data_IF_000727111284
#
_entry.id   IF_000727111284
#
_cell.length_a   1.000
_cell.length_b   1.000
_cell.length_c   1.000
_cell.angle_alpha   90.00
_cell.angle_beta   90.00
_cell.angle_gamma   90.00
#
_symmetry.space_group_name_H-M   'P 1'
#
loop_
_entity.id
_entity.type
_entity.pdbx_description
1 polymer ?
#
# COMPACT_ATOMS: atom_id res chain seq x y z
N UNK A 1 52.54 -16.69 -6.00
CA UNK A 1 52.91 -16.93 -7.37
C UNK A 1 51.72 -16.96 -8.38
N UNK A 2 51.30 -15.37 -8.72
CA UNK A 2 51.85 -15.12 -10.31
C UNK A 2 50.55 -16.13 -10.72
N UNK A 3 49.85 -15.21 -11.81
CA UNK A 3 49.95 -14.89 -13.10
C UNK A 3 48.41 -13.67 -13.08
N UNK A 4 48.92 -12.36 -13.43
CA UNK A 4 49.04 -11.67 -14.38
C UNK A 4 48.38 -11.63 -15.60
N UNK A 5 47.84 -11.16 -17.01
CA UNK A 5 48.39 -10.57 -17.67
C UNK A 5 47.03 -9.34 -18.32
N UNK A 6 47.00 -7.98 -18.65
CA UNK A 6 46.66 -7.28 -19.82
C UNK A 6 47.58 -7.38 -20.87
N UNK A 7 46.77 -6.83 -21.98
CA UNK A 7 47.25 -6.42 -22.99
C UNK A 7 46.09 -5.42 -23.70
N UNK A 8 46.07 -4.12 -24.18
CA UNK A 8 46.90 -3.32 -24.69
C UNK A 8 46.20 -2.96 -26.37
N UNK A 9 46.53 -1.71 -25.94
CA UNK A 9 46.04 -0.67 -27.60
C UNK A 9 46.54 -0.98 -28.78
N UNK A 10 45.50 -0.76 -29.85
CA UNK A 10 46.36 0.04 -31.30
C UNK A 10 45.41 0.86 -31.12
N UNK A 11 45.89 1.84 -32.07
CA UNK A 11 45.80 3.27 -32.73
C UNK A 11 45.16 3.35 -33.94
N UNK A 12 44.86 4.49 -34.32
CA UNK A 12 44.78 4.72 -36.06
C UNK A 12 44.00 6.39 -36.37
N UNK A 13 45.60 6.90 -36.69
CA UNK A 13 44.94 8.49 -36.92
C UNK A 13 44.53 8.30 -38.74
N UNK A 14 43.44 9.38 -39.05
CA UNK A 14 44.04 10.47 -40.13
C UNK A 14 42.34 11.64 -40.44
N UNK A 15 42.97 12.92 -40.60
CA UNK A 15 42.11 13.77 -40.94
C UNK A 15 41.15 13.43 -41.94
N UNK A 16 40.06 14.25 -42.37
CA UNK A 16 39.86 15.21 -43.37
C UNK A 16 38.76 16.43 -42.61
N UNK A 17 38.69 17.30 -43.39
CA UNK A 17 37.66 18.58 -43.02
C UNK A 17 36.57 18.71 -43.76
N UNK A 18 35.62 19.04 -43.84
CA UNK A 18 34.88 20.16 -44.59
C UNK A 18 33.97 20.52 -44.01
N UNK A 19 33.77 21.45 -43.88
CA UNK A 19 32.22 22.83 -43.52
C UNK A 19 31.37 22.94 -44.41
N UNK A 20 30.41 22.25 -44.14
CA UNK A 20 28.76 22.64 -45.15
C UNK A 20 28.21 23.09 -43.80
N UNK A 21 27.89 24.41 -44.07
CA UNK A 21 26.96 25.42 -43.66
C UNK A 21 25.44 24.76 -43.80
N UNK A 22 24.68 24.49 -42.97
CA UNK A 22 23.45 23.78 -43.46
C UNK A 22 22.36 24.41 -42.19
N UNK A 23 21.19 25.12 -42.65
CA UNK A 23 20.29 25.65 -41.26
C UNK A 23 19.96 25.11 -40.67
N UNK A 24 20.09 25.53 -39.23
CA UNK A 24 19.46 24.84 -37.96
C UNK A 24 18.38 25.60 -37.84
N UNK A 25 17.06 24.70 -38.84
CA UNK A 25 16.18 25.01 -37.76
C UNK A 25 16.14 24.07 -36.58
N UNK A 26 16.40 24.03 -35.63
CA UNK A 26 16.34 23.49 -33.93
C UNK A 26 14.88 23.04 -33.79
N UNK A 27 14.86 22.29 -34.56
CA UNK A 27 13.55 21.21 -34.05
C UNK A 27 13.83 20.61 -32.37
N UNK A 28 13.11 21.32 -31.88
CA UNK A 28 12.80 21.17 -30.47
C UNK A 28 12.46 19.44 -30.15
N UNK A 29 13.02 18.68 -29.38
CA UNK A 29 12.85 17.56 -29.18
C UNK A 29 11.21 17.50 -28.54
N UNK A 30 10.43 17.46 -28.98
CA UNK A 30 8.76 17.36 -28.91
C UNK A 30 8.62 16.15 -27.19
N UNK A 31 9.16 16.55 -25.68
CA UNK A 31 8.59 15.99 -24.86
C UNK A 31 7.42 14.98 -25.09
N UNK A 32 7.76 13.74 -25.89
CA UNK A 32 6.64 13.30 -25.80
C UNK A 32 6.17 12.67 -24.55
N UNK A 33 4.95 13.47 -23.91
CA UNK A 33 4.53 12.78 -22.82
C UNK A 33 4.45 11.15 -22.21
N UNK A 34 4.88 10.67 -21.67
CA UNK A 34 5.27 9.64 -21.14
C UNK A 34 3.60 8.43 -20.91
N UNK A 35 3.11 7.68 -21.63
CA UNK A 35 1.86 7.30 -21.69
C UNK A 35 1.87 7.05 -20.31
N UNK A 36 0.61 8.24 -19.55
CA UNK A 36 0.11 7.62 -17.82
C UNK A 36 -0.90 6.78 -18.29
N UNK A 37 -0.44 5.58 -18.09
CA UNK A 37 -1.04 4.02 -18.29
C UNK A 37 -2.47 4.40 -18.00
N UNK A 38 -3.37 4.22 -18.83
CA UNK A 38 -5.21 4.09 -17.87
C UNK A 38 -5.58 3.01 -18.07
N UNK A 39 -6.03 2.59 -16.62
CA UNK A 39 -6.46 1.33 -16.68
C UNK A 39 -8.25 1.48 -16.38
N UNK A 40 -8.73 0.12 -17.36
CA UNK A 40 -10.34 0.27 -17.67
C UNK A 40 -10.60 -0.08 -15.93
N UNK A 41 -11.80 -0.23 -15.54
CA UNK A 41 -12.60 -0.72 -14.45
C UNK A 41 -12.13 -1.93 -14.08
N UNK A 42 -12.28 -2.73 -15.36
CA UNK A 42 -11.76 -4.19 -14.63
C UNK A 42 -10.20 -4.23 -14.30
N UNK A 43 -9.59 -3.96 -15.07
CA UNK A 43 -7.83 -3.84 -14.74
C UNK A 43 -7.32 -2.91 -13.61
N UNK A 44 -8.20 -1.79 -13.74
CA UNK A 44 -7.84 -1.62 -12.06
C UNK A 44 -8.46 -2.07 -11.08
N UNK A 45 -9.80 -2.93 -10.90
CA UNK A 45 -10.37 -3.67 -9.82
C UNK A 45 -9.43 -5.26 -9.24
N UNK A 46 -8.62 -5.65 -10.89
CA UNK A 46 -7.77 -6.95 -10.76
C UNK A 46 -6.55 -6.56 -9.76
N UNK A 47 -5.97 -5.53 -10.23
CA UNK A 47 -4.73 -4.71 -9.97
C UNK A 47 -5.06 -4.07 -8.15
N UNK A 48 -6.24 -3.74 -8.34
CA UNK A 48 -6.39 -3.38 -6.78
C UNK A 48 -6.63 -4.76 -6.14
N UNK A 49 -7.18 -5.54 -6.46
CA UNK A 49 -7.44 -6.66 -5.56
C UNK A 49 -6.02 -7.64 -5.29
N UNK A 50 -5.29 -7.77 -6.05
CA UNK A 50 -3.71 -8.25 -6.33
C UNK A 50 -2.78 -7.15 -4.91
N UNK A 51 -3.17 -5.78 -4.73
CA UNK A 51 -2.72 -5.10 -3.99
C UNK A 51 -3.45 -5.01 -2.70
N UNK A 52 -4.79 -5.35 -2.39
CA UNK A 52 -5.04 -5.49 -1.04
C UNK A 52 -4.85 -7.13 -0.23
N UNK A 53 -5.04 -7.77 -1.61
CA UNK A 53 -4.31 -9.04 -0.99
C UNK A 53 -2.58 -8.84 -0.13
N UNK A 54 -1.86 -8.09 -1.31
CA UNK A 54 -0.25 -8.34 -0.61
C UNK A 54 -0.01 -7.69 0.26
N UNK A 55 -0.93 -6.74 0.81
CA UNK A 55 -0.95 -5.51 2.04
C UNK A 55 -1.50 -6.53 2.99
N UNK A 56 -2.75 -7.32 2.76
CA UNK A 56 -3.46 -8.14 4.11
C UNK A 56 -2.26 -9.09 4.49
N UNK A 57 -1.49 -9.92 3.31
CA UNK A 57 -0.92 -10.80 3.86
C UNK A 57 1.08 -10.75 4.44
N UNK A 58 0.97 -9.29 3.70
CA UNK A 58 2.35 -8.75 4.87
C UNK A 58 1.59 -8.25 5.98
N UNK A 59 1.33 -7.57 6.34
CA UNK A 59 0.12 -7.59 7.46
C UNK A 59 0.39 -8.57 8.58
N UNK A 60 0.14 -9.19 8.05
CA UNK A 60 -0.25 -10.77 9.17
C UNK A 60 1.01 -11.45 9.37
N UNK A 61 2.20 -11.47 8.25
CA UNK A 61 3.37 -12.07 8.16
C UNK A 61 4.06 -10.62 9.31
N UNK A 62 4.11 -9.60 9.06
CA UNK A 62 5.13 -9.03 9.34
C UNK A 62 4.37 -7.56 10.56
N UNK A 63 3.63 -7.68 10.76
CA UNK A 63 2.43 -6.53 11.52
C UNK A 63 2.35 -5.53 10.39
N UNK A 64 1.50 -4.41 11.13
CA UNK A 64 1.01 -3.26 10.94
C UNK A 64 0.94 -2.01 11.85
N UNK A 65 1.12 -1.05 11.45
CA UNK A 65 0.58 -0.12 12.65
C UNK A 65 -0.36 0.90 11.33
N UNK A 66 -1.68 1.14 11.72
CA UNK A 66 -2.69 2.03 10.93
C UNK A 66 -2.64 2.84 11.68
N UNK A 67 -2.18 4.63 11.31
CA UNK A 67 -2.63 5.41 12.41
C UNK A 67 -3.93 6.85 11.28
N UNK A 68 -4.74 7.11 12.18
CA UNK A 68 -5.52 8.03 11.82
C UNK A 68 -5.91 8.85 12.64
N UNK A 69 -5.76 10.36 12.56
CA UNK A 69 -6.00 11.62 13.62
C UNK A 69 -4.95 11.37 14.79
N UNK A 70 -5.75 11.06 15.52
CA UNK A 70 -5.45 10.68 17.59
C UNK A 70 -5.40 8.87 17.56
N UNK A 71 -5.86 8.19 16.35
CA UNK A 71 -6.28 6.81 16.19
C UNK A 71 -5.15 5.92 15.88
N UNK A 72 -4.60 4.93 16.74
CA UNK A 72 -3.73 4.50 16.18
C UNK A 72 -4.36 2.62 16.14
N UNK A 73 -4.41 2.38 15.01
CA UNK A 73 -4.62 0.35 14.97
C UNK A 73 -3.00 -0.33 14.56
N UNK A 74 -3.42 -1.55 15.95
CA UNK A 74 -1.77 -2.18 15.68
C UNK A 74 -2.31 -3.69 15.35
N UNK A 75 -1.42 -4.08 14.32
CA UNK A 75 -1.80 -5.95 13.99
C UNK A 75 -0.12 -6.48 14.29
N UNK A 76 -0.06 -7.88 14.84
CA UNK A 76 1.13 -7.92 15.28
C UNK A 76 1.06 -9.44 14.58
N UNK A 77 2.04 -9.90 14.03
CA UNK A 77 1.75 -11.68 13.94
C UNK A 77 1.17 -12.39 14.59
N UNK A 78 0.58 -13.40 14.23
CA UNK A 78 -0.17 -13.98 15.14
C UNK A 78 0.90 -14.86 16.04
N UNK A 79 2.27 -15.50 15.64
CA UNK A 79 3.64 -15.93 16.36
C UNK A 79 4.14 -15.04 17.48
N UNK A 80 3.98 -13.36 17.04
CA UNK A 80 4.23 -12.79 18.25
C UNK A 80 3.04 -12.14 18.80
N UNK A 81 1.57 -12.50 19.44
CA UNK A 81 0.62 -11.72 19.86
C UNK A 81 0.64 -12.02 21.17
N UNK A 82 -0.34 -11.61 21.95
CA UNK A 82 -0.13 -11.42 23.33
C UNK A 82 -1.63 -12.15 23.83
N UNK A 83 -1.17 -12.99 24.45
CA UNK A 83 -2.21 -14.15 25.02
C UNK A 83 -3.19 -14.28 24.31
N UNK A 84 -2.82 -14.92 23.06
CA UNK A 84 -3.88 -15.41 21.90
C UNK A 84 -4.57 -13.95 20.94
N UNK A 85 -3.92 -12.81 21.15
CA UNK A 85 -4.67 -11.99 20.70
C UNK A 85 -3.39 -11.17 19.73
N UNK A 86 -4.01 -10.77 18.39
CA UNK A 86 -2.72 -10.02 17.87
C UNK A 86 -3.18 -8.68 17.01
N UNK A 87 -4.27 -8.47 17.48
CA UNK A 87 -4.77 -6.92 16.97
C UNK A 87 -5.34 -6.25 18.19
N UNK A 88 -5.38 -4.88 17.86
CA UNK A 88 -5.88 -3.53 18.93
C UNK A 88 -5.94 -2.42 18.35
N UNK A 89 -6.61 -1.34 18.65
CA UNK A 89 -6.53 -0.12 18.73
C UNK A 89 -6.07 1.05 19.99
N UNK A 90 -5.67 1.93 19.92
CA UNK A 90 -5.68 2.76 21.21
C UNK A 90 -6.17 4.27 20.31
N UNK A 91 -7.20 4.97 21.02
CA UNK A 91 -7.48 6.23 20.60
C UNK A 91 -7.37 7.05 21.66
N UNK A 92 -6.64 8.26 21.87
CA UNK A 92 -6.39 9.66 22.64
C UNK A 92 -7.19 9.82 23.15
N UNK A 93 -7.70 10.16 24.78
CA UNK A 93 -5.95 10.37 26.03
C UNK A 93 -6.15 8.15 25.85
N UNK A 94 -7.04 7.62 26.10
CA UNK A 94 -6.96 6.30 27.00
C UNK A 94 -7.52 5.30 26.72
N UNK A 95 -8.30 5.30 25.16
CA UNK A 95 -9.07 4.18 24.72
C UNK A 95 -8.54 3.36 24.04
N UNK A 96 -8.45 1.87 24.76
CA UNK A 96 -7.68 0.76 24.28
C UNK A 96 -8.86 -0.28 23.53
N UNK A 97 -8.72 -0.90 23.25
CA UNK A 97 -9.70 -2.04 22.70
C UNK A 97 -9.24 -3.33 21.24
N UNK A 98 -9.40 -4.45 21.61
CA UNK A 98 -9.42 -5.58 21.07
C UNK A 98 -9.73 -5.58 19.12
N UNK A 99 -9.38 -6.04 18.23
CA UNK A 99 -9.74 -6.18 17.32
C UNK A 99 -10.02 -7.53 16.92
N UNK A 100 -11.15 -8.02 16.90
CA UNK A 100 -11.54 -9.07 16.75
C UNK A 100 -11.77 -10.16 15.01
N UNK A 101 -11.68 -8.97 14.17
CA UNK A 101 -12.04 -9.09 13.05
C UNK A 101 -11.02 -8.02 12.31
N UNK A 102 -10.26 -8.92 11.11
CA UNK A 102 -9.23 -8.06 10.70
C UNK A 102 -9.86 -7.32 9.46
N UNK A 103 -10.96 -7.23 9.13
CA UNK A 103 -11.86 -6.31 8.71
C UNK A 103 -11.87 -4.92 9.19
N UNK A 104 -11.63 -5.18 10.12
CA UNK A 104 -11.64 -3.60 10.88
C UNK A 104 -10.19 -3.08 10.47
N UNK A 105 -9.33 -3.95 10.14
CA UNK A 105 -7.59 -2.94 9.44
C UNK A 105 -8.30 -2.76 7.73
N UNK A 106 -7.78 -1.37 7.55
CA UNK A 106 -7.45 -1.26 6.10
C UNK A 106 -6.55 -1.84 5.18
N UNK A 107 -5.44 -2.31 6.22
CA UNK A 107 -4.53 -3.51 5.17
C UNK A 107 -5.08 -4.29 4.63
N UNK A 108 -6.70 -5.50 5.63
CA UNK A 108 -7.14 -6.34 5.36
C UNK A 108 -8.69 -6.05 4.55
N UNK A 109 -9.13 -4.71 4.98
CA UNK A 109 -10.83 -4.95 4.79
C UNK A 109 -11.05 -5.47 3.54
N UNK A 110 -10.55 -4.53 2.39
CA UNK A 110 -10.85 -5.27 1.11
C UNK A 110 -10.67 -6.52 0.44
N UNK A 111 -9.53 -6.72 1.17
CA UNK A 111 -8.93 -8.30 0.79
C UNK A 111 -10.03 -9.02 1.16
N UNK A 112 -10.02 -9.22 2.10
CA UNK A 112 -11.76 -10.27 2.72
C UNK A 112 -12.49 -10.01 1.93
N UNK A 113 -13.32 -8.59 1.70
CA UNK A 113 -14.30 -8.68 0.75
C UNK A 113 -14.17 -9.41 -1.00
N UNK A 114 -12.80 -9.19 -1.34
CA UNK A 114 -12.67 -9.72 -2.14
C UNK A 114 -12.61 -11.35 -2.27
N UNK A 115 -12.21 -11.92 -1.11
CA UNK A 115 -11.72 -13.19 -0.86
C UNK A 115 -13.07 -13.91 -0.55
N UNK A 116 -14.13 -13.06 0.06
CA UNK A 116 -15.58 -13.89 0.70
C UNK A 116 -16.16 -13.90 -0.37
N UNK A 117 -16.49 -13.16 -1.48
CA UNK A 117 -16.96 -12.98 -3.03
C UNK A 117 -16.46 -14.25 -4.09
N UNK A 118 -15.15 -14.34 -3.96
CA UNK A 118 -14.58 -15.34 -4.44
C UNK A 118 -15.01 -16.98 -3.95
N UNK A 119 -15.33 -16.77 -2.53
CA UNK A 119 -15.50 -18.03 -2.08
C UNK A 119 -16.92 -18.02 -2.47
N UNK A 120 -17.62 -17.36 -2.15
CA UNK A 120 -19.23 -16.88 -2.67
C UNK A 120 -19.41 -17.23 -4.16
N UNK A 121 -18.53 -17.57 -4.93
CA UNK A 121 -18.62 -17.46 -6.45
C UNK A 121 -19.74 -16.41 -7.04
N UNK A 122 -19.24 -15.37 -6.67
CA UNK A 122 -19.82 -14.15 -6.68
C UNK A 122 -19.15 -12.86 -6.94
N UNK A 123 -19.27 -11.96 -8.00
CA UNK A 123 -18.78 -10.78 -7.81
C UNK A 123 -18.57 -9.97 -6.63
N UNK A 124 -17.31 -8.89 -6.30
CA UNK A 124 -17.24 -8.69 -4.93
C UNK A 124 -18.00 -7.11 -5.14
N UNK A 125 -18.84 -7.16 -3.92
CA UNK A 125 -19.33 -5.63 -4.18
C UNK A 125 -18.69 -4.20 -4.55
N UNK A 126 -17.30 -4.52 -4.46
CA UNK A 126 -16.65 -2.71 -4.52
C UNK A 126 -15.76 -3.15 -5.90
N UNK A 127 -16.23 -1.27 -6.27
CA UNK A 127 -15.72 -1.31 -7.59
C UNK A 127 -13.97 -0.18 -7.22
N UNK A 128 -13.67 0.14 -8.43
CA UNK A 128 -12.34 0.33 -8.37
C UNK A 128 -12.30 1.00 -9.65
N UNK A 129 -11.79 2.53 -9.45
CA UNK A 129 -11.23 3.23 -10.90
C UNK A 129 -9.40 3.64 -10.24
N UNK A 130 -8.93 3.61 -11.48
CA UNK A 130 -7.69 4.33 -11.62
C UNK A 130 -7.75 5.97 -11.55
N UNK A 131 -6.77 6.59 -10.99
CA UNK A 131 -6.26 7.83 -11.21
C UNK A 131 -4.94 7.80 -11.83
N UNK A 132 -4.99 8.23 -13.34
CA UNK A 132 -3.79 8.27 -14.24
C UNK A 132 -3.02 9.22 -13.60
N UNK A 133 -3.41 10.17 -13.47
CA UNK A 133 -2.60 11.55 -12.86
C UNK A 133 -1.56 11.59 -11.59
N UNK A 134 -2.01 10.80 -10.95
CA UNK A 134 -1.78 10.70 -9.44
C UNK A 134 -1.37 9.61 -9.21
N UNK A 135 -1.51 7.81 -9.89
CA UNK A 135 -1.53 6.35 -9.58
C UNK A 135 -2.04 5.43 -8.75
N UNK A 136 -3.27 6.66 -8.18
CA UNK A 136 -4.50 6.43 -7.06
C UNK A 136 -5.45 5.44 -7.41
N UNK A 137 -5.62 4.56 -6.67
CA UNK A 137 -7.26 4.03 -6.52
C UNK A 137 -8.41 4.50 -5.98
N UNK A 138 -9.23 4.84 -6.36
CA UNK A 138 -10.72 4.88 -5.74
C UNK A 138 -11.50 3.88 -5.79
N UNK A 139 -11.79 3.55 -4.53
CA UNK A 139 -12.54 2.65 -4.20
C UNK A 139 -13.93 3.06 -4.54
N UNK A 140 -15.19 2.10 -4.23
CA UNK A 140 -16.44 2.19 -3.79
C UNK A 140 -17.12 1.34 -3.10
N UNK A 141 -18.01 1.24 -1.83
CA UNK A 141 -18.74 0.23 -1.25
C UNK A 141 -20.10 0.38 -0.87
N UNK A 142 -20.98 -0.20 -0.92
CA UNK A 142 -22.25 -0.11 -0.64
C UNK A 142 -22.74 -0.99 0.43
N UNK A 143 -22.87 -0.23 1.83
CA UNK A 143 -22.87 -0.97 3.22
C UNK A 143 -24.39 -0.65 4.06
N UNK A 144 -25.49 -1.69 4.09
CA UNK A 144 -26.78 -0.79 4.00
C UNK A 144 -27.36 0.37 3.63
N UNK A 145 -27.24 0.70 2.46
CA UNK A 145 -27.28 1.58 1.86
C UNK A 145 -26.68 3.37 1.59
N UNK A 146 -25.84 2.84 2.52
CA UNK A 146 -24.37 3.70 2.46
C UNK A 146 -23.09 3.73 1.98
N UNK A 147 -22.95 4.40 0.95
CA UNK A 147 -21.82 4.84 0.12
C UNK A 147 -20.65 5.10 0.64
N UNK A 148 -19.42 3.86 1.21
CA UNK A 148 -18.58 4.57 1.37
C UNK A 148 -17.25 4.54 0.36
N UNK A 149 -16.58 5.73 0.40
CA UNK A 149 -15.43 5.63 -0.49
C UNK A 149 -14.11 6.08 -0.40
N UNK A 150 -13.18 5.71 -0.56
CA UNK A 150 -11.37 5.70 -0.02
C UNK A 150 -10.86 6.34 -1.34
N UNK A 151 -9.96 7.44 -1.40
CA UNK A 151 -8.89 7.29 -1.72
C UNK A 151 -7.55 6.49 -1.54
N UNK A 152 -6.98 5.78 -2.32
CA UNK A 152 -5.91 4.59 -2.02
C UNK A 152 -4.66 5.20 -2.73
N UNK A 153 -3.52 5.32 -2.08
CA UNK A 153 -2.14 4.95 -2.89
C UNK A 153 -1.56 3.82 -2.62
N UNK A 154 -0.62 3.50 -2.91
CA UNK A 154 0.11 2.52 -3.06
C UNK A 154 1.63 2.82 -3.08
N UNK A 155 2.12 2.02 -2.42
CA UNK A 155 3.61 1.80 -2.12
C UNK A 155 4.28 0.35 -2.20
N UNK A 156 5.27 0.62 -2.74
CA UNK A 156 5.96 -1.18 -2.85
C UNK A 156 4.99 -2.21 -3.18
N UNK A 157 4.06 -2.17 -3.98
CA UNK A 157 2.73 -2.87 -4.43
C UNK A 157 1.62 -3.50 -2.92
N UNK A 158 1.91 -2.28 -2.11
CA UNK A 158 1.03 -2.22 -0.99
C UNK A 158 0.00 -0.86 -0.81
N UNK A 159 -0.93 -0.79 0.18
CA UNK A 159 -1.85 -0.16 0.49
C UNK A 159 -0.64 0.93 1.58
N UNK A 160 -0.34 2.00 0.91
CA UNK A 160 0.36 2.93 1.93
C UNK A 160 -0.21 4.36 2.32
N UNK A 161 -1.39 4.58 2.21
CA UNK A 161 -2.88 5.64 2.98
C UNK A 161 -3.88 4.98 2.32
N UNK A 162 -4.67 5.57 3.12
CA UNK A 162 -6.28 5.46 2.69
C UNK A 162 -6.93 6.49 3.11
N UNK A 163 -7.79 7.84 2.01
CA UNK A 163 -8.76 8.56 2.80
C UNK A 163 -9.84 8.62 2.63
N UNK A 164 -10.26 8.47 3.49
CA UNK A 164 -12.12 8.88 3.23
C UNK A 164 -12.51 10.03 2.83
N UNK A 165 -12.90 9.39 1.41
CA UNK A 165 -13.86 10.83 0.46
C UNK A 165 -14.52 11.77 0.87
N UNK A 166 -15.67 11.35 1.53
CA UNK A 166 -16.91 12.10 2.30
C UNK A 166 -16.52 12.96 3.29
N UNK A 167 -14.97 12.43 4.68
CA UNK A 167 -14.42 13.47 5.52
C UNK A 167 -13.10 14.15 5.47
N UNK A 168 -12.35 13.39 4.57
CA UNK A 168 -10.73 13.79 3.98
C UNK A 168 -9.75 13.01 5.18
N UNK A 169 -10.26 12.55 5.98
CA UNK A 169 -9.63 11.66 6.88
C UNK A 169 -8.47 10.76 6.25
N UNK A 170 -7.43 10.77 6.51
CA UNK A 170 -6.28 10.30 5.77
C UNK A 170 -5.72 8.87 7.20
N UNK A 171 -5.94 7.70 6.76
CA UNK A 171 -5.38 6.47 7.20
C UNK A 171 -3.88 6.51 6.56
N UNK A 172 -2.91 6.39 7.41
CA UNK A 172 -1.39 5.87 6.93
C UNK A 172 -1.07 4.57 7.16
N UNK A 173 -0.07 3.70 6.44
CA UNK A 173 -0.21 2.57 6.70
C UNK A 173 1.47 2.20 7.39
N UNK A 174 2.22 1.63 8.01
CA UNK A 174 3.12 1.14 8.63
C UNK A 174 3.37 -0.31 8.15
N UNK A 175 4.10 -0.90 7.22
CA UNK A 175 4.43 -2.73 7.44
C UNK A 175 5.21 -2.95 8.28
N UNK A 176 5.54 -3.41 8.76
CA UNK A 176 6.39 -4.43 9.96
C UNK A 176 7.32 -3.42 11.25
N UNK A 177 8.07 -3.35 11.87
CA UNK A 177 9.01 -2.59 12.58
C UNK A 177 8.28 -1.66 13.64
N UNK A 178 7.41 -2.52 14.50
CA UNK A 178 6.53 -2.11 15.20
C UNK A 178 7.52 -1.24 16.26
N UNK A 179 7.42 -0.18 17.10
CA UNK A 179 7.85 0.06 18.02
C UNK A 179 7.13 -0.71 19.53
N UNK A 180 8.00 -0.64 20.69
CA UNK A 180 7.50 -0.57 21.62
C UNK A 180 6.44 -0.04 22.02
N UNK A 181 6.20 0.97 22.05
CA UNK A 181 4.73 2.07 21.84
C UNK A 181 3.87 1.15 21.24
N UNK A 182 4.13 0.84 20.04
CA UNK A 182 2.62 0.21 19.46
C UNK A 182 2.58 -0.83 19.77
N UNK A 183 3.92 -2.02 20.15
CA UNK A 183 3.00 -3.13 21.24
C UNK A 183 2.68 -3.26 22.68
N UNK A 184 2.81 -2.02 22.87
CA UNK A 184 2.25 -1.86 24.15
C UNK A 184 0.79 -1.20 24.29
N UNK A 185 0.20 -1.22 23.07
CA UNK A 185 -1.04 -0.63 22.50
C UNK A 185 -1.64 -2.55 23.13
N UNK A 186 -0.91 -3.00 22.48
CA UNK A 186 -2.14 -4.79 22.23
C UNK A 186 -2.01 -5.36 23.59
N UNK A 187 -0.91 -5.24 24.48
CA UNK A 187 -0.48 -5.79 25.74
C UNK A 187 -1.57 -4.74 26.33
N UNK A 188 -1.81 -3.56 26.32
CA UNK A 188 -2.69 -2.46 27.43
C UNK A 188 -4.39 -2.87 27.01
N UNK A 189 -4.20 -3.08 25.62
CA UNK A 189 -5.83 -3.65 25.17
C UNK A 189 -6.49 -5.04 25.93
N UNK A 190 -5.44 -5.95 26.17
CA UNK A 190 -5.62 -7.42 26.38
C UNK A 190 -5.59 -7.42 27.40
N UNK A 191 -4.78 -7.18 28.20
CA UNK A 191 -5.14 -7.03 29.68
C UNK A 191 -5.86 -6.36 30.35
N UNK A 192 -6.49 -4.79 29.57
CA UNK A 192 -7.87 -4.29 30.13
C UNK A 192 -9.28 -5.08 29.82
N UNK A 193 -9.06 -6.38 28.68
CA UNK A 193 -10.00 -7.00 28.46
C UNK A 193 -10.52 -8.21 29.66
N UNK A 194 -8.86 -8.56 29.53
CA UNK A 194 -8.99 -9.99 30.27
C UNK A 194 -9.36 -9.73 32.00
N UNK A 195 -9.36 -8.27 32.55
CA UNK A 195 -9.23 -7.82 33.57
C UNK A 195 -11.49 -7.83 33.71
N UNK A 196 -11.93 -7.79 32.25
CA UNK A 196 -13.45 -7.81 32.62
C UNK A 196 -13.82 -8.89 33.29
N UNK A 197 -13.01 -10.14 32.62
CA UNK A 197 -13.99 -11.04 32.23
C UNK A 197 -13.58 -12.15 33.60
N UNK A 198 -12.56 -11.80 33.96
CA UNK A 198 -11.88 -12.68 35.08
C UNK A 198 -12.43 -12.11 36.63
#
# INVERSE_FOLDING_TARGET
MNKKSSFAALVGVLLVSAILTGCAAKDEPTVSASPTASMTPAEAKAAYKAIAKTSCETAQNFGVVEQAGDTKVVMTPKAKGYKDFNAAYFTKPDKYEIIWELTGLVACADWYEFSMADEAGKPAPIEVTFGAKDGTFATSQNFDGTVYKALITVASGRIATSQTLATGDLTTLKYGNQTAEDQNILVTAVDSYLATID
#
